data_IF_063102875938
#
_entry.id   IF_063102875938
#
_cell.length_a   1.000
_cell.length_b   1.000
_cell.length_c   1.000
_cell.angle_alpha   90.00
_cell.angle_beta   90.00
_cell.angle_gamma   90.00
#
_symmetry.space_group_name_H-M   'P 1'
#
loop_
_entity.id
_entity.type
_entity.pdbx_description
1 polymer ?
#
# COMPACT_ATOMS: atom_id res chain seq x y z
N UNK A 1 20.68 16.47 -55.64
CA UNK A 1 21.48 16.99 -54.13
C UNK A 1 20.96 17.51 -52.85
N UNK A 2 20.48 15.95 -51.93
CA UNK A 2 20.19 15.91 -50.82
C UNK A 2 20.34 16.61 -49.57
N UNK A 3 20.36 17.28 -48.91
CA UNK A 3 20.89 17.85 -47.92
C UNK A 3 20.55 17.14 -46.56
N UNK A 4 20.98 16.23 -45.74
CA UNK A 4 21.01 15.36 -45.34
C UNK A 4 20.91 15.98 -43.73
N UNK A 5 19.82 16.16 -42.79
CA UNK A 5 19.06 16.93 -41.68
C UNK A 5 20.42 16.81 -40.46
N UNK A 6 21.08 17.89 -40.16
CA UNK A 6 22.47 17.67 -38.76
C UNK A 6 21.87 16.79 -37.90
N UNK A 7 20.57 16.98 -37.75
CA UNK A 7 20.28 15.99 -36.23
C UNK A 7 20.71 14.65 -36.45
N UNK A 8 20.47 14.10 -37.55
CA UNK A 8 20.15 12.65 -37.74
C UNK A 8 22.00 12.33 -37.40
N UNK A 9 23.43 12.90 -37.99
CA UNK A 9 24.53 12.76 -37.69
C UNK A 9 24.84 12.83 -36.24
N UNK A 10 24.61 13.63 -35.37
CA UNK A 10 25.17 13.80 -33.85
C UNK A 10 24.44 12.83 -33.12
N UNK A 11 23.02 12.32 -33.64
CA UNK A 11 22.74 10.86 -32.61
C UNK A 11 23.50 9.65 -33.46
N UNK A 12 23.91 9.77 -34.45
CA UNK A 12 24.44 8.44 -34.67
C UNK A 12 26.24 8.49 -34.04
N UNK A 13 26.51 9.69 -34.20
CA UNK A 13 27.87 9.94 -33.43
C UNK A 13 27.35 9.67 -31.69
N UNK A 14 27.15 9.89 -31.27
CA UNK A 14 26.56 9.80 -29.35
C UNK A 14 26.70 8.39 -29.71
N UNK A 15 25.88 7.37 -30.27
CA UNK A 15 25.83 6.03 -29.95
C UNK A 15 27.04 5.03 -30.40
N UNK A 16 27.97 5.88 -31.56
CA UNK A 16 28.93 5.28 -31.55
C UNK A 16 29.51 5.24 -30.15
N UNK A 17 29.88 6.91 -29.77
CA UNK A 17 31.00 6.91 -28.83
C UNK A 17 30.47 6.56 -27.16
N UNK A 18 29.42 6.38 -27.08
CA UNK A 18 28.58 4.84 -25.93
C UNK A 18 29.26 3.97 -26.57
N UNK A 19 29.11 3.06 -27.23
CA UNK A 19 29.56 1.71 -27.73
C UNK A 19 30.81 1.43 -27.34
N UNK A 20 32.27 2.76 -27.83
CA UNK A 20 33.38 2.98 -27.82
C UNK A 20 33.29 2.38 -26.11
N UNK A 21 33.00 3.32 -25.64
CA UNK A 21 33.23 3.71 -24.25
C UNK A 21 32.14 2.04 -22.92
N UNK A 22 31.43 1.27 -23.51
CA UNK A 22 30.83 0.52 -23.05
C UNK A 22 31.86 -0.87 -23.26
N UNK A 23 32.70 -0.90 -24.20
CA UNK A 23 33.51 -1.93 -24.49
C UNK A 23 35.01 -1.83 -23.62
N UNK A 24 35.08 -0.79 -23.51
CA UNK A 24 36.62 0.02 -23.09
C UNK A 24 36.67 -0.53 -21.36
N UNK A 25 35.52 -0.59 -20.72
CA UNK A 25 35.31 -0.56 -19.30
C UNK A 25 34.66 -1.91 -18.77
N UNK A 26 35.15 -2.95 -19.99
CA UNK A 26 34.83 -4.54 -19.70
C UNK A 26 35.96 -5.02 -19.85
N UNK A 27 37.13 -4.32 -21.08
CA UNK A 27 38.12 -4.79 -20.94
C UNK A 27 39.19 -4.75 -19.66
N UNK A 28 38.86 -3.77 -18.91
CA UNK A 28 39.84 -3.10 -18.06
C UNK A 28 39.69 -3.86 -16.11
N UNK A 29 38.74 -4.39 -16.08
CA UNK A 29 38.85 -4.90 -14.64
C UNK A 29 39.37 -6.34 -14.89
N UNK A 30 40.15 -6.77 -15.95
CA UNK A 30 41.28 -8.39 -15.61
C UNK A 30 42.53 -7.68 -15.29
N UNK A 31 43.44 -7.92 -14.60
CA UNK A 31 44.33 -7.60 -13.82
C UNK A 31 44.87 -7.19 -12.45
N UNK A 32 44.49 -7.33 -11.43
CA UNK A 32 45.44 -7.14 -10.05
C UNK A 32 44.67 -8.13 -9.06
N UNK A 33 45.83 -8.94 -8.95
CA UNK A 33 46.01 -10.01 -7.72
C UNK A 33 47.36 -9.95 -7.55
N UNK A 34 47.57 -9.29 -6.22
CA UNK A 34 47.99 -10.89 -5.37
C UNK A 34 47.35 -11.14 -3.82
N UNK A 35 46.90 -11.96 -3.55
CA UNK A 35 46.99 -12.27 -1.52
C UNK A 35 47.56 -13.47 -1.39
N UNK A 36 48.41 -14.29 -1.29
CA UNK A 36 49.27 -14.72 -0.68
C UNK A 36 48.36 -15.90 0.09
N UNK A 37 48.40 -17.38 -0.82
CA UNK A 37 48.92 -18.24 -0.11
C UNK A 37 48.33 -19.12 1.40
N UNK A 38 47.00 -19.62 1.36
CA UNK A 38 47.26 -21.05 1.79
C UNK A 38 46.88 -22.20 1.33
N UNK A 39 47.56 -23.39 1.35
CA UNK A 39 47.18 -24.76 0.32
C UNK A 39 46.43 -25.43 1.45
N UNK A 40 45.17 -25.41 1.55
CA UNK A 40 44.52 -26.55 1.12
C UNK A 40 44.21 -27.43 0.03
N UNK A 41 44.50 -28.38 -0.53
CA UNK A 41 44.60 -29.67 -1.54
C UNK A 41 42.96 -29.78 -1.21
N UNK A 42 42.08 -28.95 -1.61
CA UNK A 42 40.65 -29.33 -1.90
C UNK A 42 40.60 -30.27 -3.59
N UNK A 43 40.37 -31.56 -3.16
CA UNK A 43 40.43 -32.35 -4.62
C UNK A 43 39.08 -31.83 -4.81
N UNK A 44 39.47 -31.35 -6.02
CA UNK A 44 38.18 -31.49 -7.28
C UNK A 44 37.73 -32.26 -7.52
N UNK A 45 36.64 -32.71 -6.54
CA UNK A 45 35.51 -33.48 -6.97
C UNK A 45 34.58 -32.63 -7.76
N UNK A 46 35.11 -32.42 -9.00
CA UNK A 46 34.10 -31.61 -10.38
C UNK A 46 33.33 -33.12 -10.19
N UNK A 47 32.00 -32.87 -9.35
CA UNK A 47 30.69 -33.71 -9.72
C UNK A 47 30.65 -32.77 -10.79
N UNK A 48 29.64 -33.36 -11.88
CA UNK A 48 29.37 -33.13 -12.59
C UNK A 48 28.10 -32.16 -12.91
N UNK A 49 28.11 -30.82 -13.48
CA UNK A 49 27.16 -30.15 -13.34
C UNK A 49 25.77 -31.06 -13.67
N UNK A 50 25.39 -31.14 -12.82
CA UNK A 50 23.52 -32.02 -13.05
C UNK A 50 23.45 -31.54 -14.22
N UNK A 51 23.18 -32.52 -15.22
CA UNK A 51 22.52 -32.71 -16.60
C UNK A 51 21.78 -31.98 -16.86
N UNK A 52 21.74 -30.40 -17.55
CA UNK A 52 20.47 -29.92 -17.43
C UNK A 52 18.89 -30.69 -17.80
N UNK A 53 18.04 -30.77 -16.85
CA UNK A 53 17.31 -31.57 -17.03
C UNK A 53 16.38 -31.47 -17.63
N UNK A 54 16.31 -32.09 -19.29
CA UNK A 54 15.30 -32.06 -20.48
C UNK A 54 14.43 -31.93 -20.13
N UNK A 55 13.62 -30.65 -20.92
CA UNK A 55 12.36 -30.24 -20.59
C UNK A 55 11.40 -31.41 -19.99
N UNK A 56 10.49 -30.96 -19.19
CA UNK A 56 9.91 -31.99 -18.20
C UNK A 56 8.96 -32.56 -18.92
N UNK A 57 8.71 -34.19 -18.95
CA UNK A 57 7.75 -35.01 -19.66
C UNK A 57 6.26 -34.46 -19.18
N UNK A 58 5.51 -34.45 -20.32
CA UNK A 58 3.97 -33.53 -20.59
C UNK A 58 3.30 -34.44 -19.18
N UNK A 59 3.00 -33.27 -18.30
CA UNK A 59 1.93 -33.45 -17.63
C UNK A 59 1.01 -34.37 -17.49
N UNK A 60 0.95 -35.45 -16.64
CA UNK A 60 -0.41 -36.36 -16.40
C UNK A 60 -1.76 -35.44 -16.11
N UNK A 61 -2.86 -35.41 -15.98
CA UNK A 61 -4.18 -35.54 -16.04
C UNK A 61 -4.20 -34.72 -14.56
N UNK A 62 -3.90 -35.50 -13.47
CA UNK A 62 -3.77 -34.98 -12.27
C UNK A 62 -2.52 -33.94 -12.25
N UNK A 63 -1.61 -33.77 -12.56
CA UNK A 63 -0.67 -32.54 -12.44
C UNK A 63 -1.61 -31.79 -12.97
N UNK A 64 -1.93 -31.51 -14.22
CA UNK A 64 -3.07 -31.10 -14.87
C UNK A 64 -3.78 -30.30 -14.15
N UNK A 65 -4.74 -30.69 -13.56
CA UNK A 65 -5.73 -30.29 -12.30
C UNK A 65 -5.55 -29.86 -11.18
N UNK A 66 -3.90 -30.51 -10.40
CA UNK A 66 -3.53 -29.41 -9.47
C UNK A 66 -3.23 -28.53 -9.75
N UNK A 67 -2.38 -28.29 -10.62
CA UNK A 67 -1.67 -27.19 -11.25
C UNK A 67 -2.59 -26.15 -11.77
N UNK A 68 -3.99 -26.09 -12.06
CA UNK A 68 -5.34 -25.55 -12.64
C UNK A 68 -5.40 -25.05 -10.97
N UNK A 69 -5.82 -25.91 -10.14
CA UNK A 69 -6.29 -25.68 -9.11
C UNK A 69 -5.70 -24.34 -8.23
N UNK A 70 -4.12 -25.13 -8.09
CA UNK A 70 -3.15 -24.09 -7.59
C UNK A 70 -2.93 -22.89 -8.57
N UNK A 71 -3.53 -22.32 -9.41
CA UNK A 71 -3.64 -21.20 -10.49
C UNK A 71 -4.66 -20.44 -10.07
N UNK A 72 -6.31 -21.13 -9.72
CA UNK A 72 -7.73 -20.63 -9.73
C UNK A 72 -8.10 -20.55 -8.57
N UNK A 73 -7.33 -20.76 -7.39
CA UNK A 73 -8.19 -20.97 -6.63
C UNK A 73 -7.34 -21.62 -5.44
N UNK A 74 -7.52 -20.77 -3.56
CA UNK A 74 -6.56 -21.05 -2.64
C UNK A 74 -5.67 -22.07 -2.32
N UNK A 75 -5.64 -23.27 -3.44
CA UNK A 75 -5.06 -24.52 -3.15
C UNK A 75 -6.14 -25.30 -3.23
N UNK A 76 -5.73 -26.80 -3.69
CA UNK A 76 -6.88 -28.03 -3.32
C UNK A 76 -7.08 -28.24 -2.40
N UNK A 77 -8.77 -28.28 -2.24
CA UNK A 77 -9.74 -28.86 -0.77
C UNK A 77 -9.73 -30.19 -1.05
N UNK A 78 -9.64 -31.42 0.02
CA UNK A 78 -10.04 -32.07 -0.16
C UNK A 78 -11.81 -33.07 -0.84
N UNK A 79 -11.55 -33.62 -1.90
CA UNK A 79 -12.69 -33.47 -2.98
C UNK A 79 -12.50 -32.62 -4.03
N UNK A 80 -11.68 -31.97 -4.23
CA UNK A 80 -11.37 -30.49 -5.48
C UNK A 80 -10.87 -31.53 -6.58
N UNK A 81 -9.75 -32.24 -6.55
CA UNK A 81 -9.11 -33.44 -7.35
C UNK A 81 -10.26 -34.27 -8.18
N UNK A 82 -11.21 -35.22 -7.17
CA UNK A 82 -12.20 -36.08 -7.36
C UNK A 82 -13.64 -35.16 -8.36
N UNK A 83 -13.83 -34.07 -8.11
CA UNK A 83 -14.78 -33.40 -8.48
C UNK A 83 -13.82 -33.14 -10.05
N UNK A 84 -12.80 -32.27 -9.77
CA UNK A 84 -12.27 -32.26 -11.54
C UNK A 84 -11.89 -33.49 -12.20
N UNK A 85 -11.61 -34.54 -11.86
CA UNK A 85 -12.22 -35.34 -12.63
C UNK A 85 -12.87 -35.90 -12.85
N UNK A 86 -14.27 -35.92 -12.55
CA UNK A 86 -15.61 -36.35 -12.78
C UNK A 86 -15.85 -35.45 -13.82
N UNK A 87 -15.71 -33.97 -13.46
CA UNK A 87 -16.54 -32.52 -14.24
C UNK A 87 -15.53 -32.87 -15.80
N UNK A 88 -14.08 -32.99 -15.16
CA UNK A 88 -13.15 -31.76 -16.12
C UNK A 88 -12.71 -30.35 -16.31
N UNK A 89 -11.54 -30.47 -16.51
CA UNK A 89 -10.85 -28.89 -16.65
C UNK A 89 -11.77 -27.86 -17.01
N UNK A 90 -12.46 -28.15 -18.43
CA UNK A 90 -12.80 -26.82 -19.03
C UNK A 90 -13.76 -27.03 -18.15
N UNK A 91 -14.97 -27.19 -17.89
CA UNK A 91 -15.88 -27.09 -17.13
C UNK A 91 -16.12 -26.30 -15.76
N UNK A 92 -15.18 -27.31 -15.39
CA UNK A 92 -14.82 -26.60 -13.73
C UNK A 92 -14.38 -25.05 -14.11
N UNK A 93 -13.79 -24.81 -15.22
CA UNK A 93 -12.92 -23.42 -15.28
C UNK A 93 -14.44 -22.41 -15.67
N UNK A 94 -15.29 -22.73 -16.57
CA UNK A 94 -16.24 -22.58 -16.83
C UNK A 94 -17.45 -22.18 -15.81
N UNK A 95 -17.74 -22.75 -14.97
CA UNK A 95 -18.25 -22.57 -13.71
C UNK A 95 -17.56 -21.93 -12.86
N UNK A 96 -16.16 -21.88 -12.64
CA UNK A 96 -15.54 -20.29 -11.72
C UNK A 96 -15.89 -19.29 -12.55
N UNK A 97 -15.71 -19.22 -14.18
CA UNK A 97 -15.75 -17.61 -14.64
C UNK A 97 -17.36 -17.40 -14.49
N UNK A 98 -18.50 -18.20 -13.86
CA UNK A 98 -19.87 -17.37 -14.10
C UNK A 98 -20.12 -18.24 -12.63
N UNK A 99 -19.74 -17.33 -11.48
CA UNK A 99 -19.74 -17.11 -9.80
C UNK A 99 -21.24 -16.83 -9.53
N UNK A 100 -22.30 -16.34 -10.08
CA UNK A 100 -23.55 -16.17 -10.17
C UNK A 100 -24.45 -17.66 -9.86
N UNK A 101 -23.71 -18.77 -10.61
CA UNK A 101 -23.99 -20.48 -10.56
C UNK A 101 -23.91 -20.51 -9.50
N UNK A 102 -23.17 -20.06 -9.00
CA UNK A 102 -22.03 -21.30 -7.75
C UNK A 102 -22.74 -20.90 -6.20
N UNK A 103 -23.32 -21.98 -5.69
CA UNK A 103 -23.92 -21.83 -4.28
C UNK A 103 -23.15 -21.33 -3.26
N UNK A 104 -23.10 -19.84 -2.59
CA UNK A 104 -22.51 -19.77 -1.37
C UNK A 104 -23.27 -19.05 -0.22
N UNK A 105 -24.18 -19.93 -0.29
CA UNK A 105 -24.85 -19.27 0.58
C UNK A 105 -24.72 -19.38 2.20
N UNK A 106 -23.78 -20.54 2.77
CA UNK A 106 -22.76 -20.97 3.49
C UNK A 106 -22.11 -19.96 4.32
N UNK A 107 -21.15 -19.43 3.20
CA UNK A 107 -20.02 -18.27 3.35
C UNK A 107 -21.12 -17.32 3.76
N UNK A 108 -21.94 -16.64 2.87
CA UNK A 108 -22.82 -15.69 3.47
C UNK A 108 -23.42 -15.80 4.67
N UNK A 109 -24.18 -16.60 5.18
CA UNK A 109 -24.29 -16.64 6.60
C UNK A 109 -23.61 -16.10 7.59
N UNK A 110 -21.89 -17.13 6.84
CA UNK A 110 -21.04 -16.47 8.15
C UNK A 110 -20.10 -15.27 8.09
N UNK A 111 -20.38 -14.76 6.90
CA UNK A 111 -19.70 -13.39 6.44
C UNK A 111 -20.96 -11.97 7.35
N UNK A 112 -22.60 -12.42 7.29
CA UNK A 112 -23.54 -11.63 8.00
C UNK A 112 -23.40 -11.77 9.55
N UNK A 113 -22.28 -12.76 9.99
CA UNK A 113 -21.91 -12.28 11.07
C UNK A 113 -21.30 -11.67 11.94
N UNK A 114 -20.53 -11.12 10.77
CA UNK A 114 -19.78 -9.70 11.03
C UNK A 114 -20.31 -8.66 10.90
N UNK A 115 -20.93 -7.48 11.65
CA UNK A 115 -21.43 -6.75 11.94
C UNK A 115 -20.73 -5.66 11.02
N UNK A 116 -19.57 -4.88 10.90
CA UNK A 116 -19.42 -4.13 9.91
C UNK A 116 -19.51 -4.07 8.59
N UNK A 117 -19.17 -5.67 8.53
CA UNK A 117 -19.63 -5.33 6.81
C UNK A 117 -20.69 -5.15 6.04
N UNK A 118 -21.88 -4.99 7.31
CA UNK A 118 -22.79 -5.10 6.26
C UNK A 118 -23.03 -3.20 6.75
N UNK A 119 -22.62 -2.65 7.36
CA UNK A 119 -23.09 -1.02 7.93
C UNK A 119 -22.21 -0.15 6.41
N UNK A 120 -22.51 0.96 6.68
CA UNK A 120 -22.52 2.14 5.73
C UNK A 120 -21.32 2.90 6.44
N UNK A 121 -20.36 3.84 6.15
CA UNK A 121 -19.15 4.01 5.86
C UNK A 121 -19.95 5.09 7.71
N UNK A 122 -21.28 6.13 7.35
CA UNK A 122 -21.85 6.69 8.17
C UNK A 122 -21.71 5.92 9.55
N UNK A 123 -22.74 5.08 9.70
CA UNK A 123 -22.46 3.92 10.95
C UNK A 123 -21.30 3.36 11.43
N UNK A 124 -20.37 3.22 10.54
CA UNK A 124 -19.33 2.55 11.08
C UNK A 124 -18.71 3.91 11.77
N UNK A 125 -18.74 5.37 10.95
CA UNK A 125 -17.54 6.90 11.77
C UNK A 125 -18.41 6.84 13.34
N UNK A 126 -19.79 6.38 13.44
CA UNK A 126 -20.84 6.23 14.61
C UNK A 126 -20.72 5.48 15.64
N UNK A 127 -20.57 4.07 15.15
CA UNK A 127 -20.41 3.22 16.00
C UNK A 127 -19.14 2.87 16.27
N UNK A 128 -18.31 3.00 15.36
CA UNK A 128 -16.36 2.72 15.89
C UNK A 128 -15.80 3.41 15.72
N UNK A 129 -16.17 4.98 16.30
CA UNK A 129 -14.85 6.17 16.84
C UNK A 129 -13.39 6.02 16.77
N UNK A 130 -12.78 6.67 15.77
CA UNK A 130 -11.01 6.61 16.77
C UNK A 130 -10.95 6.65 18.46
N UNK A 131 -10.32 6.43 19.20
CA UNK A 131 -10.04 6.31 20.69
C UNK A 131 -9.33 7.86 20.65
N UNK A 132 -10.20 8.52 21.31
CA UNK A 132 -9.92 9.75 22.15
C UNK A 132 -8.46 9.87 22.47
N UNK A 133 -7.83 10.49 21.65
CA UNK A 133 -6.60 10.93 22.23
C UNK A 133 -6.33 11.63 23.63
N UNK A 134 -5.89 11.12 24.64
CA UNK A 134 -6.42 11.21 25.93
C UNK A 134 -6.58 10.13 26.82
N UNK A 135 -6.95 9.52 26.88
CA UNK A 135 -7.21 7.61 27.45
C UNK A 135 -6.41 7.15 27.53
N UNK A 136 -4.68 7.06 26.57
CA UNK A 136 -3.88 6.43 27.12
C UNK A 136 -3.32 7.22 28.26
N UNK A 137 -4.14 7.14 29.28
CA UNK A 137 -3.54 7.21 31.07
C UNK A 137 -2.00 6.43 31.05
N UNK A 138 -1.70 7.68 31.11
CA UNK A 138 -0.53 7.64 31.75
C UNK A 138 -0.01 5.63 32.49
N UNK A 139 0.29 5.05 31.35
CA UNK A 139 0.54 3.65 32.22
C UNK A 139 1.98 3.87 33.12
N UNK A 140 1.40 4.56 34.43
CA UNK A 140 2.19 4.66 35.54
C UNK A 140 2.81 3.08 35.88
N UNK A 141 4.27 3.61 35.48
CA UNK A 141 5.37 2.84 36.12
C UNK A 141 4.49 2.47 37.68
N UNK A 142 4.59 0.71 38.17
CA UNK A 142 4.22 0.81 39.67
C UNK A 142 5.16 1.42 40.40
N UNK A 143 5.45 2.55 40.69
CA UNK A 143 6.47 2.81 42.09
C UNK A 143 6.10 2.10 43.25
N UNK A 144 6.47 1.20 43.67
CA UNK A 144 6.50 0.28 44.61
C UNK A 144 6.97 1.14 46.15
N UNK A 145 5.70 1.30 46.44
CA UNK A 145 5.02 1.63 47.97
C UNK A 145 4.09 1.71 48.68
N UNK A 146 3.53 1.04 49.54
CA UNK A 146 1.93 0.56 49.93
C UNK A 146 0.97 1.75 49.88
N UNK A 147 -0.38 1.44 49.83
CA UNK A 147 -0.74 0.78 50.93
C UNK A 147 -2.23 0.27 50.57
N UNK A 148 -2.27 -1.08 50.78
CA UNK A 148 -3.81 -1.58 50.50
C UNK A 148 -5.05 -0.93 50.72
N UNK A 149 -6.19 -0.58 49.84
CA UNK A 149 -7.21 -0.56 50.23
C UNK A 149 -8.34 -0.56 48.95
N UNK A 150 -9.36 -1.54 49.48
CA UNK A 150 -9.72 -2.54 48.45
C UNK A 150 -10.58 -1.64 47.80
N UNK A 151 -11.44 -2.04 46.42
CA UNK A 151 -12.22 -1.33 45.86
C UNK A 151 -12.92 -2.67 46.06
N UNK A 152 -14.29 -2.44 46.91
CA UNK A 152 -15.43 -2.88 46.22
C UNK A 152 -16.12 -3.33 45.02
N UNK A 153 -15.90 -4.57 44.09
CA UNK A 153 -16.67 -3.87 42.88
C UNK A 153 -18.26 -4.04 42.82
N UNK A 154 -18.49 -3.59 42.43
CA UNK A 154 -19.72 -3.27 42.04
C UNK A 154 -20.19 -4.07 40.73
N UNK A 155 -20.35 -5.39 41.09
CA UNK A 155 -20.98 -6.29 39.85
C UNK A 155 -22.21 -6.06 39.31
N UNK A 156 -21.52 -4.92 37.88
CA UNK A 156 -22.66 -4.55 36.71
C UNK A 156 -22.20 -5.42 35.95
N UNK A 157 -23.06 -6.62 35.54
CA UNK A 157 -22.89 -6.99 34.62
C UNK A 157 -22.64 -6.73 33.52
N UNK A 158 -21.42 -6.30 32.44
CA UNK A 158 -21.31 -5.78 31.43
C UNK A 158 -22.56 -5.91 30.18
N UNK A 159 -23.18 -4.83 29.43
CA UNK A 159 -23.62 -5.14 28.66
C UNK A 159 -23.07 -5.53 27.13
N UNK A 160 -24.00 -7.10 26.67
CA UNK A 160 -23.16 -7.91 25.63
C UNK A 160 -23.34 -6.65 24.55
N UNK A 161 -22.29 -5.85 24.38
CA UNK A 161 -21.76 -5.48 23.11
C UNK A 161 -21.28 -3.61 23.53
N UNK A 162 -20.54 -3.79 24.47
CA UNK A 162 -20.10 -2.72 25.32
C UNK A 162 -18.47 -3.71 25.55
N UNK A 163 -17.73 -4.36 24.59
CA UNK A 163 -16.22 -4.62 24.83
C UNK A 163 -15.55 -3.77 24.39
N UNK A 164 -15.48 -2.43 25.38
CA UNK A 164 -13.93 -1.63 24.97
C UNK A 164 -13.69 -1.29 23.70
N UNK A 165 -14.17 -0.40 23.07
CA UNK A 165 -14.07 0.63 22.09
C UNK A 165 -13.23 0.47 21.09
N UNK A 166 -12.81 -0.96 20.40
CA UNK A 166 -12.24 -1.56 19.37
C UNK A 166 -12.70 -0.49 18.21
N UNK A 167 -12.24 0.57 18.20
CA UNK A 167 -12.73 1.87 17.04
C UNK A 167 -12.51 1.36 15.49
N UNK A 168 -11.92 2.26 14.85
CA UNK A 168 -11.54 1.18 13.74
C UNK A 168 -10.36 0.29 12.71
N UNK A 169 -9.88 -0.01 14.09
CA UNK A 169 -9.64 -1.62 14.12
C UNK A 169 -10.60 -2.40 14.10
N UNK A 170 -11.30 -2.74 14.31
CA UNK A 170 -12.48 -3.81 14.55
C UNK A 170 -13.10 -4.02 13.19
N UNK A 171 -13.26 -2.54 12.82
CA UNK A 171 -13.31 -2.51 10.65
C UNK A 171 -12.89 -3.21 10.08
N UNK A 172 -11.15 -3.37 10.27
CA UNK A 172 -10.45 -3.78 9.38
C UNK A 172 -10.20 -4.94 9.89
N UNK A 173 -10.34 -5.37 10.76
CA UNK A 173 -10.34 -7.36 11.16
C UNK A 173 -11.09 -7.85 11.37
N UNK A 174 -12.44 -7.27 10.88
CA UNK A 174 -13.62 -8.07 10.41
C UNK A 174 -14.00 -8.09 8.86
N UNK A 175 -13.10 -7.37 8.22
CA UNK A 175 -12.83 -7.47 6.94
C UNK A 175 -11.73 -8.26 6.88
N UNK A 176 -10.77 -8.35 7.17
CA UNK A 176 -9.51 -9.50 7.38
C UNK A 176 -10.06 -10.84 7.31
N UNK A 177 -11.08 -11.11 8.17
CA UNK A 177 -11.83 -12.21 9.05
C UNK A 177 -12.78 -12.61 7.48
N UNK A 178 -13.85 -11.92 6.51
CA UNK A 178 -13.83 -12.23 5.84
C UNK A 178 -13.50 -12.95 4.80
N UNK A 179 -12.06 -12.40 4.63
CA UNK A 179 -11.31 -12.87 3.63
C UNK A 179 -10.81 -14.10 3.48
N UNK A 180 -10.53 -14.32 4.75
CA UNK A 180 -10.03 -16.11 5.15
C UNK A 180 -11.59 -16.92 5.54
N UNK A 181 -13.13 -15.98 5.82
CA UNK A 181 -13.94 -17.32 5.92
C UNK A 181 -14.34 -17.27 4.29
N UNK A 182 -14.00 -16.56 2.94
CA UNK A 182 -14.56 -16.53 1.73
C UNK A 182 -13.33 -17.29 1.17
N UNK A 183 -12.20 -17.62 1.81
CA UNK A 183 -11.14 -18.45 1.10
C UNK A 183 -11.14 -19.59 1.35
N UNK A 184 -11.18 -19.52 2.52
CA UNK A 184 -12.36 -21.58 3.17
C UNK A 184 -13.29 -22.03 2.61
N UNK A 185 -14.42 -21.42 2.57
CA UNK A 185 -15.95 -21.37 2.46
C UNK A 185 -16.26 -21.44 1.27
N UNK A 186 -15.74 -20.49 0.37
CA UNK A 186 -16.55 -19.75 -1.01
C UNK A 186 -16.38 -21.06 -1.76
N UNK A 187 -17.42 -21.44 -2.86
CA UNK A 187 -17.04 -21.92 -3.70
C UNK A 187 -16.60 -21.29 -5.02
N UNK A 188 -17.00 -19.55 -5.09
CA UNK A 188 -16.54 -18.90 -6.30
C UNK A 188 -15.07 -18.47 -5.65
N UNK A 189 -14.00 -19.79 -5.71
CA UNK A 189 -12.61 -19.47 -5.54
C UNK A 189 -11.58 -18.47 -6.66
N UNK A 190 -12.28 -18.68 -8.11
CA UNK A 190 -11.66 -17.72 -8.67
C UNK A 190 -12.17 -15.99 -8.41
N UNK A 191 -13.13 -15.99 -8.08
CA UNK A 191 -14.10 -14.83 -7.99
C UNK A 191 -13.22 -14.16 -6.89
N UNK A 192 -13.09 -14.70 -5.52
CA UNK A 192 -11.81 -14.14 -4.12
C UNK A 192 -10.57 -14.04 -4.99
N UNK A 193 -9.68 -14.52 -5.75
CA UNK A 193 -8.39 -14.46 -5.83
C UNK A 193 -8.78 -13.32 -6.41
N UNK A 194 -9.68 -12.87 -7.51
CA UNK A 194 -9.35 -11.55 -8.46
C UNK A 194 -9.82 -10.79 -7.64
N UNK A 195 -10.68 -11.03 -6.45
CA UNK A 195 -10.87 -9.94 -5.61
C UNK A 195 -9.79 -9.21 -4.83
N UNK A 196 -9.01 -10.20 -4.36
CA UNK A 196 -7.57 -10.50 -3.89
C UNK A 196 -6.62 -9.77 -4.33
N UNK A 197 -6.75 -9.68 -5.63
CA UNK A 197 -5.59 -9.53 -6.85
C UNK A 197 -5.74 -7.97 -7.34
N UNK A 198 -7.15 -7.54 -6.94
CA UNK A 198 -7.69 -6.18 -7.50
C UNK A 198 -7.45 -5.57 -6.11
N UNK A 199 -7.76 -5.90 -5.00
CA UNK A 199 -7.34 -5.02 -3.60
C UNK A 199 -6.10 -5.03 -3.36
N UNK A 200 -4.77 -5.63 -3.96
CA UNK A 200 -3.66 -5.12 -3.84
C UNK A 200 -3.00 -4.35 -4.85
N UNK A 201 -3.69 -4.71 -5.68
CA UNK A 201 -3.41 -3.55 -7.24
C UNK A 201 -3.83 -1.99 -6.98
N UNK A 202 -5.10 -1.75 -6.81
CA UNK A 202 -5.86 -0.51 -6.24
C UNK A 202 -5.61 -0.61 -4.92
N UNK A 203 -4.59 -0.90 -4.36
CA UNK A 203 -4.14 -0.56 -2.87
C UNK A 203 -4.73 0.57 -2.36
N UNK A 204 -5.35 0.63 -0.96
CA UNK A 204 -5.68 2.02 0.04
C UNK A 204 -5.21 2.07 1.24
N UNK A 205 -4.46 2.63 1.78
CA UNK A 205 -3.93 2.42 3.22
C UNK A 205 -4.77 2.65 4.57
N UNK A 206 -5.84 1.35 4.75
CA UNK A 206 -6.84 1.53 5.34
C UNK A 206 -6.35 2.12 7.32
N UNK A 207 -5.23 2.49 7.77
CA UNK A 207 -5.01 3.59 9.08
C UNK A 207 -4.92 4.58 8.41
N UNK A 208 -4.84 5.12 6.57
CA UNK A 208 -4.70 6.71 6.36
C UNK A 208 -6.26 7.16 7.00
N UNK A 209 -6.15 7.45 8.16
CA UNK A 209 -7.67 8.38 8.57
C UNK A 209 -8.69 7.97 7.94
N UNK A 210 -10.06 8.14 7.73
CA UNK A 210 -11.08 7.98 7.09
C UNK A 210 -11.24 6.68 6.07
N UNK A 211 -10.06 6.55 5.56
CA UNK A 211 -9.95 5.12 5.23
C UNK A 211 -10.10 4.03 5.65
N UNK A 212 -10.09 4.11 7.44
CA UNK A 212 -10.40 2.85 8.26
C UNK A 212 -11.77 2.33 8.18
N UNK A 213 -12.62 3.20 7.77
CA UNK A 213 -14.38 2.97 7.37
C UNK A 213 -14.47 3.06 6.38
N UNK A 214 -13.96 3.38 5.25
CA UNK A 214 -14.47 3.12 3.91
C UNK A 214 -14.03 1.75 2.92
N UNK A 215 -12.61 0.95 3.69
CA UNK A 215 -12.24 -0.04 2.83
C UNK A 215 -12.71 -0.69 2.62
N UNK A 216 -13.93 -1.07 3.78
CA UNK A 216 -14.66 -2.52 3.62
C UNK A 216 -16.33 -1.94 2.85
N UNK A 217 -16.57 -0.53 2.04
CA UNK A 217 -17.47 -0.10 1.20
C UNK A 217 -16.48 -0.38 -0.45
N UNK A 218 -15.43 -0.16 0.27
CA UNK A 218 -14.60 0.02 -1.08
C UNK A 218 -13.90 -1.74 -1.88
N UNK A 219 -14.07 -2.58 -1.15
CA UNK A 219 -14.00 -3.85 -1.02
C UNK A 219 -15.27 -4.29 -2.02
N UNK A 220 -16.37 -4.38 -1.18
CA UNK A 220 -17.84 -4.79 -0.93
C UNK A 220 -18.47 -4.07 -2.40
N UNK A 221 -18.64 -2.95 -2.06
CA UNK A 221 -19.16 -2.15 -3.72
C UNK A 221 -18.66 -1.97 -4.72
N UNK A 222 -17.37 -1.58 -4.72
CA UNK A 222 -16.34 -1.08 -5.60
C UNK A 222 -15.38 -2.63 -6.32
N UNK A 223 -14.65 -3.09 -5.66
CA UNK A 223 -13.88 -4.28 -6.48
C UNK A 223 -14.51 -5.67 -6.83
N UNK A 224 -15.02 -6.12 -5.71
CA UNK A 224 -16.23 -7.51 -6.10
C UNK A 224 -17.26 -7.83 -6.49
N UNK A 225 -17.46 -6.61 -7.05
CA UNK A 225 -19.35 -6.52 -8.20
C UNK A 225 -18.63 -6.59 -9.45
N UNK A 226 -16.99 -6.67 -9.96
CA UNK A 226 -16.37 -6.33 -10.79
C UNK A 226 -15.34 -7.06 -10.51
N UNK A 227 -14.82 -7.84 -10.35
CA UNK A 227 -13.71 -8.72 -9.85
C UNK A 227 -13.06 -9.45 -11.42
N UNK A 228 -14.46 -9.85 -12.04
CA UNK A 228 -14.39 -11.00 -13.46
C UNK A 228 -14.98 -9.69 -14.74
N UNK A 229 -15.30 -8.51 -14.25
CA UNK A 229 -16.08 -8.01 -15.21
C UNK A 229 -14.56 -6.88 -16.29
N UNK A 230 -15.27 -5.98 -17.22
CA UNK A 230 -14.27 -5.04 -18.05
C UNK A 230 -13.28 -4.44 -17.07
N UNK A 231 -12.18 -4.64 -17.38
CA UNK A 231 -11.09 -3.36 -16.39
C UNK A 231 -11.42 -2.30 -16.77
N UNK A 232 -12.15 -1.17 -17.77
CA UNK A 232 -12.53 0.11 -17.94
C UNK A 232 -13.43 0.31 -16.75
N UNK A 233 -14.39 -0.65 -16.49
CA UNK A 233 -16.00 -0.38 -15.45
C UNK A 233 -14.87 -0.42 -14.20
N UNK A 234 -14.35 -1.20 -13.95
CA UNK A 234 -13.54 -1.36 -12.93
C UNK A 234 -12.46 -0.15 -12.12
N UNK A 235 -11.95 0.33 -13.17
CA UNK A 235 -10.86 1.19 -13.12
C UNK A 235 -12.18 2.79 -12.75
N UNK A 236 -12.69 2.71 -14.05
CA UNK A 236 -13.55 3.98 -13.36
C UNK A 236 -14.33 3.84 -12.00
N UNK A 237 -14.74 2.94 -11.29
CA UNK A 237 -15.39 2.65 -10.35
C UNK A 237 -14.30 2.90 -9.08
N UNK A 238 -13.51 2.34 -8.92
CA UNK A 238 -12.15 2.86 -8.26
C UNK A 238 -11.78 4.50 -8.02
N UNK A 239 -12.00 4.72 -9.37
CA UNK A 239 -11.25 6.06 -9.39
C UNK A 239 -12.46 7.09 -8.61
N UNK A 240 -13.63 6.90 -9.05
CA UNK A 240 -14.28 7.68 -8.74
C UNK A 240 -15.18 6.91 -6.86
N UNK A 241 -14.08 5.97 -6.14
CA UNK A 241 -14.94 5.74 -5.19
C UNK A 241 -14.47 6.68 -3.75
N UNK A 242 -15.16 6.97 -2.43
CA UNK A 242 -14.53 7.82 -1.88
C UNK A 242 -13.49 6.88 -0.91
N UNK A 243 -13.35 5.86 -1.00
CA UNK A 243 -11.84 5.57 -0.47
C UNK A 243 -10.39 6.11 -1.20
N UNK A 244 -10.64 6.21 -2.72
CA UNK A 244 -9.52 6.02 -3.44
C UNK A 244 -9.43 7.92 -3.65
N UNK A 245 -10.43 8.69 -3.64
CA UNK A 245 -10.63 9.72 -3.95
C UNK A 245 -10.04 10.73 -2.08
N UNK A 246 -10.33 9.90 -1.02
CA UNK A 246 -9.54 10.36 0.50
C UNK A 246 -8.12 9.89 0.28
N UNK A 247 -7.66 8.15 -0.21
CA UNK A 247 -6.47 7.78 -0.27
C UNK A 247 -5.48 8.98 -1.02
N UNK A 248 -5.97 9.21 -2.09
CA UNK A 248 -5.04 10.38 -3.30
C UNK A 248 -5.16 11.41 -2.86
N UNK A 249 -5.38 11.90 -1.86
CA UNK A 249 -5.82 13.46 -1.12
C UNK A 249 -6.45 14.23 -2.11
N UNK A 250 -7.03 13.58 -3.22
CA UNK A 250 -7.63 14.13 -4.56
C UNK A 250 -9.34 15.01 -4.20
N UNK A 251 -9.57 15.04 -2.73
CA UNK A 251 -10.57 15.75 -2.01
C UNK A 251 -10.33 17.23 -1.56
N UNK A 252 -8.53 17.39 -1.50
CA UNK A 252 -8.77 19.07 -1.10
C UNK A 252 -8.42 19.01 -2.56
N UNK A 253 -8.50 18.43 -3.87
CA UNK A 253 -7.22 19.07 -4.42
C UNK A 253 -8.32 20.11 -5.40
N UNK A 254 -8.16 21.37 -5.38
CA UNK A 254 -8.78 22.71 -5.96
C UNK A 254 -7.94 23.68 -6.94
N UNK A 255 -8.56 23.86 -8.21
CA UNK A 255 -7.85 24.82 -9.09
C UNK A 255 -7.70 26.11 -9.02
N UNK A 256 -6.07 26.11 -8.92
CA UNK A 256 -5.40 27.81 -8.88
C UNK A 256 -6.61 28.75 -8.97
N UNK A 257 -8.20 29.21 -9.65
CA UNK A 257 -8.73 29.95 -9.62
C UNK A 257 -9.81 30.19 -7.95
N UNK A 258 -9.72 28.61 -7.92
CA UNK A 258 -10.52 28.82 -6.35
C UNK A 258 -9.24 28.75 -5.34
N UNK A 259 -8.29 29.00 -5.49
CA UNK A 259 -7.44 29.17 -4.29
C UNK A 259 -7.04 30.99 -4.33
N UNK A 260 -8.26 31.49 -3.16
CA UNK A 260 -7.65 32.85 -2.84
C UNK A 260 -6.17 33.61 -3.15
N UNK A 261 -6.20 34.23 -3.80
CA UNK A 261 -4.48 34.80 -4.32
C UNK A 261 -4.13 35.09 -2.88
N UNK A 262 -3.03 34.77 -2.58
CA UNK A 262 -1.96 35.08 -1.58
C UNK A 262 -1.63 36.32 -1.72
N UNK A 263 -2.68 37.44 -1.19
CA UNK A 263 -2.33 38.42 -1.19
C UNK A 263 -1.03 38.99 -0.59
N UNK A 264 -0.21 39.35 -0.56
CA UNK A 264 1.27 39.57 -0.38
C UNK A 264 1.27 39.94 1.30
N UNK A 265 1.54 39.40 1.96
CA UNK A 265 1.78 39.34 3.39
C UNK A 265 1.46 41.06 3.59
N UNK A 266 0.57 41.44 3.95
CA UNK A 266 0.18 42.94 4.74
C UNK A 266 0.46 42.60 6.34
N UNK A 267 1.44 42.84 6.77
CA UNK A 267 1.94 42.63 8.60
C UNK A 267 0.71 43.05 9.12
N UNK A 268 0.10 42.32 9.89
CA UNK A 268 -1.04 42.64 10.84
C UNK A 268 -0.39 43.76 12.12
N UNK A 269 0.40 44.61 12.42
CA UNK A 269 0.73 45.22 13.65
C UNK A 269 -0.60 46.12 13.85
N UNK A 270 -1.33 45.52 14.51
CA UNK A 270 -2.58 46.15 15.07
C UNK A 270 -3.47 45.05 16.08
N UNK A 271 -3.42 44.89 17.06
CA UNK A 271 -4.57 44.29 18.01
C UNK A 271 -5.79 44.09 17.69
N UNK A 272 -6.11 42.66 17.79
CA UNK A 272 -7.54 42.37 18.69
C UNK A 272 -7.36 41.31 18.68
N UNK A 273 -7.75 40.73 19.86
CA UNK A 273 -8.14 39.06 20.36
C UNK A 273 -9.14 38.85 19.98
N UNK A 274 -8.87 37.63 19.17
CA UNK A 274 -10.16 36.71 18.26
C UNK A 274 -10.08 35.14 19.32
N UNK A 275 -11.34 34.80 19.59
CA UNK A 275 -11.25 33.57 20.10
C UNK A 275 -10.80 32.80 19.03
N UNK A 276 -10.25 31.25 19.28
CA UNK A 276 -9.93 30.15 18.84
C UNK A 276 -11.44 29.50 18.65
N UNK A 277 -12.05 29.67 17.40
CA UNK A 277 -12.95 28.71 16.57
C UNK A 277 -12.10 27.64 15.77
N UNK A 278 -11.42 26.53 16.87
CA UNK A 278 -11.41 25.28 15.47
C UNK A 278 -12.40 24.70 15.51
N UNK A 279 -12.16 25.07 13.69
CA UNK A 279 -13.32 24.48 13.05
C UNK A 279 -12.48 22.83 12.73
N UNK A 280 -12.88 21.50 13.67
CA UNK A 280 -12.68 20.66 12.86
C UNK A 280 -13.80 20.04 11.66
N UNK A 281 -13.02 19.59 10.84
CA UNK A 281 -13.65 19.08 9.60
C UNK A 281 -14.53 17.97 10.42
N UNK A 282 -15.73 17.43 9.24
CA UNK A 282 -16.11 16.38 9.64
C UNK A 282 -15.27 15.44 10.06
N UNK A 283 -14.16 14.86 9.67
CA UNK A 283 -13.33 13.82 9.98
C UNK A 283 -11.94 14.16 10.95
N UNK A 284 -12.49 15.42 11.76
CA UNK A 284 -11.31 15.60 13.11
C UNK A 284 -10.11 15.78 13.05
N UNK A 285 -9.46 15.58 11.41
CA UNK A 285 -8.30 16.08 11.19
C UNK A 285 -7.70 17.34 11.71
N UNK A 286 -6.33 17.64 12.30
CA UNK A 286 -5.98 19.20 12.45
C UNK A 286 -5.67 19.59 11.07
N UNK A 287 -6.03 20.29 10.17
CA UNK A 287 -5.26 21.36 8.98
C UNK A 287 -3.83 21.18 9.57
N UNK A 288 -2.95 20.47 7.95
CA UNK A 288 -1.26 21.14 8.68
C UNK A 288 -1.10 22.34 8.55
N UNK A 289 -0.53 23.01 9.54
CA UNK A 289 0.26 24.16 9.82
C UNK A 289 1.48 24.23 8.32
N UNK A 290 1.14 24.72 7.24
CA UNK A 290 1.89 24.69 6.30
C UNK A 290 3.11 25.39 7.42
N UNK A 291 4.57 24.55 7.26
CA UNK A 291 6.10 25.42 7.61
C UNK A 291 5.76 26.76 6.57
N UNK A 292 6.16 27.42 6.65
CA UNK A 292 6.50 29.40 6.39
C UNK A 292 8.40 28.48 5.97
N UNK A 293 8.80 28.62 4.25
CA UNK A 293 9.99 28.81 4.47
C UNK A 293 11.15 29.60 5.25
N UNK A 294 11.71 29.08 5.82
CA UNK A 294 13.11 29.73 6.72
C UNK A 294 13.55 30.94 5.66
N UNK A 295 13.21 32.14 4.96
CA UNK A 295 14.54 32.47 4.32
C UNK A 295 15.29 33.74 5.02
N UNK A 296 16.41 32.89 5.65
CA UNK A 296 17.28 34.03 5.98
C UNK A 296 18.47 34.29 5.00
N UNK A 297 18.24 35.44 4.32
CA UNK A 297 19.03 36.30 3.92
C UNK A 297 19.79 37.15 3.97
N UNK A 298 20.95 37.88 5.02
CA UNK A 298 21.51 39.13 5.44
C UNK A 298 21.35 40.04 4.65
N UNK A 299 21.26 40.81 4.97
CA UNK A 299 21.47 42.28 3.79
C UNK A 299 23.15 42.59 3.53
N UNK A 300 23.58 42.59 2.36
CA UNK A 300 24.67 43.06 2.18
C UNK A 300 24.62 44.45 2.22
N UNK A 301 25.47 44.93 2.44
CA UNK A 301 26.07 45.99 3.43
C UNK A 301 27.47 46.20 2.86
N UNK A 302 28.39 46.73 1.75
CA UNK A 302 29.68 46.39 1.76
C UNK A 302 30.12 48.69 1.75
N UNK A 303 31.03 48.35 2.34
CA UNK A 303 31.38 49.82 1.98
C UNK A 303 32.91 49.79 1.17
N UNK A 304 33.31 50.38 0.20
CA UNK A 304 34.52 49.79 -0.41
C UNK A 304 35.66 50.88 0.14
N UNK A 305 36.73 50.29 -0.20
CA UNK A 305 38.00 50.57 0.05
C UNK A 305 38.96 49.48 -0.62
N UNK A 306 39.38 49.99 -1.95
CA UNK A 306 40.65 50.24 -2.51
C UNK A 306 41.44 48.78 -2.84
N UNK A 307 42.04 48.54 -4.08
CA UNK A 307 43.13 48.25 -4.14
C UNK A 307 44.11 48.51 -4.37
N UNK A 308 45.66 48.59 -3.70
CA UNK A 308 46.94 48.55 -4.05
C UNK A 308 47.80 47.30 -3.50
N UNK A 309 48.68 46.48 -3.65
CA UNK A 309 49.88 46.80 -4.57
C UNK A 309 51.03 46.35 -3.53
N UNK A 310 51.87 45.36 -4.02
CA UNK A 310 53.35 45.29 -3.74
C UNK A 310 53.38 43.76 -2.30
N UNK A 311 54.46 42.38 -2.85
CA UNK A 311 55.07 41.58 -2.30
C UNK A 311 56.34 42.62 -2.06
N UNK A 312 57.43 41.68 -1.72
CA UNK A 312 57.21 41.05 -0.56
C UNK A 312 59.28 41.23 0.31
N UNK A 313 58.49 40.78 1.37
CA UNK A 313 60.45 40.35 1.94
C UNK A 313 59.87 39.74 4.15
N UNK A 314 60.90 38.78 4.22
CA UNK A 314 61.90 38.42 4.66
C UNK A 314 61.88 38.85 6.78
N UNK A 315 61.45 37.92 7.39
CA UNK A 315 62.73 37.30 8.01
C UNK A 315 62.22 35.65 8.39
#
# INVERSE_FOLDING_TARGET
>A
MFSLNPARKAVREVRELFAAWVIGFLAASLIIQPFSGSLLAVKKASAPLREEAGWSEPLNDDQKALQLLDRITFGARPGDLERLRGMGLAAFLDEQLHPERLDDAAVEAKVAALPTLQMSPEELVENYPPPKQGTQAKREQPSAKGNRATPTMSMQAPKPGAMEVEGPRRVIMELAQEEVLRAVYSRRQLQEIMVQFWMNHFNIFAPKGADAWLTTSFERDTIRPRALGKFEDLLAATAKSPAMLFYLDNWMSASPKDYPQQHPYRNPSAGRRRARRHYYGLFGYPRPRMFAPRTSRPPLSAPRRTCEENQPRVE
#
